data_IF_301984948450
#
_entry.id   IF_301984948450
#
_cell.length_a   1.000
_cell.length_b   1.000
_cell.length_c   1.000
_cell.angle_alpha   90.00
_cell.angle_beta   90.00
_cell.angle_gamma   90.00
#
_symmetry.space_group_name_H-M   'P 1'
#
loop_
_entity.id
_entity.type
_entity.pdbx_description
1 polymer ?
#
# COMPACT_ATOMS: atom_id res chain seq x y z
N UNK A 1 27.93 17.93 3.02
CA UNK A 1 27.02 17.65 1.65
C UNK A 1 26.62 16.13 1.43
N UNK A 2 26.44 15.56 2.31
CA UNK A 2 25.37 14.03 2.45
C UNK A 2 23.60 14.09 2.55
N UNK A 3 23.52 14.76 3.08
CA UNK A 3 21.64 14.78 2.95
C UNK A 3 21.56 14.52 1.75
N UNK A 4 21.64 15.34 0.84
CA UNK A 4 20.39 14.81 -0.43
C UNK A 4 20.40 13.65 -1.09
N UNK A 5 21.32 12.68 -0.62
CA UNK A 5 21.53 11.37 -1.53
C UNK A 5 21.02 10.17 -0.52
N UNK A 6 20.98 10.49 0.44
CA UNK A 6 19.61 9.66 1.80
C UNK A 6 18.43 10.41 1.49
N UNK A 7 18.32 11.66 1.49
CA UNK A 7 16.55 12.03 1.30
C UNK A 7 15.68 11.15 -0.28
N UNK A 8 16.94 11.63 -1.54
CA UNK A 8 16.46 10.24 -2.75
C UNK A 8 16.27 9.03 -2.20
N UNK A 9 17.02 8.31 -1.43
CA UNK A 9 16.66 6.66 -1.04
C UNK A 9 15.70 6.59 -0.19
N UNK A 10 15.26 7.66 0.86
CA UNK A 10 14.05 8.00 1.46
C UNK A 10 13.05 8.18 0.33
N UNK A 11 12.87 9.11 -0.50
CA UNK A 11 11.84 9.23 -1.79
C UNK A 11 11.91 7.93 -2.46
N UNK A 12 12.54 7.56 -3.03
CA UNK A 12 12.37 5.92 -3.83
C UNK A 12 11.86 4.97 -2.96
N UNK A 13 12.50 4.63 -1.63
CA UNK A 13 11.51 3.75 -0.73
C UNK A 13 10.27 4.04 -0.83
N UNK A 14 9.69 5.99 -0.57
CA UNK A 14 8.28 5.92 -0.30
C UNK A 14 7.80 5.61 -1.79
N UNK A 15 7.96 6.49 -2.73
CA UNK A 15 7.09 6.06 -4.09
C UNK A 15 6.81 4.60 -4.43
N UNK A 16 8.07 4.09 -3.68
CA UNK A 16 8.00 2.30 -4.57
C UNK A 16 6.74 1.23 -3.57
N UNK A 17 7.07 2.00 -2.50
CA UNK A 17 6.08 0.95 -1.21
C UNK A 17 5.41 1.74 -0.37
N UNK A 18 4.33 2.61 -0.97
CA UNK A 18 3.75 3.36 0.28
C UNK A 18 2.43 3.04 0.33
N UNK A 19 2.22 2.62 -0.77
CA UNK A 19 0.51 1.56 -1.00
C UNK A 19 0.43 0.13 -0.08
N UNK A 20 1.76 -0.29 -0.22
CA UNK A 20 1.94 -1.74 0.19
C UNK A 20 2.17 -1.50 2.25
N UNK A 21 2.96 -0.60 1.73
CA UNK A 21 2.83 -0.19 3.62
C UNK A 21 1.87 0.21 4.68
N UNK A 22 0.80 0.82 3.55
CA UNK A 22 -0.39 1.69 4.42
C UNK A 22 -1.34 0.79 4.40
N UNK A 23 -1.34 -0.60 3.65
CA UNK A 23 -2.17 -1.43 3.53
C UNK A 23 -2.00 -2.48 4.90
N UNK A 24 -0.14 -3.03 4.84
CA UNK A 24 -0.15 -3.54 5.70
C UNK A 24 -0.66 -3.08 7.23
N UNK A 25 -0.32 -1.52 7.54
CA UNK A 25 -0.46 -0.74 8.79
C UNK A 25 -2.28 -1.04 8.60
N UNK A 26 -3.21 -0.53 7.67
CA UNK A 26 -4.48 -0.80 7.89
C UNK A 26 -5.06 -2.02 7.95
N UNK A 27 -4.16 -3.28 7.41
CA UNK A 27 -5.26 -4.70 7.75
C UNK A 27 -4.21 -5.02 9.29
N UNK A 28 -2.99 -4.89 9.89
CA UNK A 28 -2.92 -4.66 11.37
C UNK A 28 -3.55 -3.86 12.03
N UNK A 29 -4.11 -2.34 12.10
CA UNK A 29 -4.74 -1.41 12.92
C UNK A 29 -6.17 -1.13 12.87
N UNK A 30 -6.50 -1.96 11.78
CA UNK A 30 -8.13 -2.12 11.39
C UNK A 30 -8.40 -1.00 10.80
N UNK A 31 -7.96 0.40 10.80
CA UNK A 31 -8.47 1.50 10.60
C UNK A 31 -7.58 2.09 9.39
N UNK A 32 -8.01 2.51 8.12
CA UNK A 32 -7.64 3.21 6.75
C UNK A 32 -6.73 4.66 7.09
N UNK A 33 -7.43 5.48 7.76
CA UNK A 33 -6.74 7.03 8.11
C UNK A 33 -5.91 6.37 9.24
N UNK A 34 -5.75 5.76 10.16
CA UNK A 34 -5.26 5.60 11.15
C UNK A 34 -3.65 4.45 10.33
N UNK A 35 -4.35 3.76 9.32
CA UNK A 35 -2.68 3.00 8.79
C UNK A 35 -2.29 4.04 7.72
N UNK A 36 -2.92 4.67 7.41
CA UNK A 36 -2.04 5.94 6.66
C UNK A 36 -0.99 6.93 7.37
N UNK A 37 -1.60 7.54 8.53
CA UNK A 37 -0.80 8.36 9.37
C UNK A 37 0.16 7.65 10.11
N UNK A 38 0.32 6.17 10.65
CA UNK A 38 1.37 5.72 10.80
C UNK A 38 2.54 5.72 9.91
N UNK A 39 2.20 5.29 8.74
CA UNK A 39 2.82 5.34 7.77
C UNK A 39 3.74 7.04 7.57
N UNK A 40 2.72 7.38 7.36
CA UNK A 40 3.19 9.16 7.40
C UNK A 40 4.53 9.43 8.44
N UNK A 41 3.81 9.15 9.49
CA UNK A 41 5.04 9.55 11.04
C UNK A 41 6.23 8.56 10.51
N UNK A 42 5.92 7.47 10.33
CA UNK A 42 7.68 6.21 9.56
C UNK A 42 8.36 7.29 8.80
N UNK A 43 7.51 8.12 7.80
CA UNK A 43 8.63 8.88 6.76
C UNK A 43 8.89 10.06 7.12
N UNK A 44 7.76 10.96 7.55
CA UNK A 44 8.96 11.77 8.34
C UNK A 44 9.87 11.82 9.46
N UNK A 45 9.55 11.03 10.60
CA UNK A 45 11.13 10.29 11.54
C UNK A 45 11.94 9.46 10.52
N UNK A 46 12.17 9.33 9.48
CA UNK A 46 13.09 8.98 8.69
C UNK A 46 13.94 10.60 7.99
N UNK A 47 13.33 11.04 7.66
CA UNK A 47 13.77 12.31 7.13
C UNK A 47 14.45 13.42 8.21
N UNK A 48 13.42 12.92 9.32
CA UNK A 48 14.37 13.88 10.83
C UNK A 48 15.08 13.58 11.76
N UNK A 49 15.49 12.48 11.32
CA UNK A 49 16.29 11.48 11.72
C UNK A 49 17.88 11.31 11.26
N UNK A 50 18.83 11.45 11.89
CA UNK A 50 20.48 10.32 10.91
C UNK A 50 20.06 9.26 11.09
N UNK A 51 19.08 8.42 10.79
CA UNK A 51 18.69 7.16 10.39
C UNK A 51 19.41 6.68 9.57
N UNK A 52 20.24 5.88 9.74
CA UNK A 52 21.09 5.16 9.07
C UNK A 52 20.52 3.88 8.36
N UNK A 53 19.83 3.99 6.97
CA UNK A 53 19.32 3.15 6.32
C UNK A 53 20.56 1.87 5.80
N UNK A 54 19.92 0.91 5.76
CA UNK A 54 21.21 -0.22 4.87
C UNK A 54 20.77 0.26 3.62
N UNK A 55 22.74 -0.10 3.61
CA UNK A 55 23.17 0.37 1.88
C UNK A 55 22.42 -0.52 1.02
N UNK A 56 22.23 -1.34 0.66
CA UNK A 56 21.56 -2.14 -0.09
C UNK A 56 20.09 -2.16 0.12
N UNK A 57 19.36 -1.77 -1.26
CA UNK A 57 18.16 -1.28 -1.59
C UNK A 57 16.98 -2.75 -0.74
N UNK A 58 16.97 -3.94 -1.02
CA UNK A 58 16.40 -5.09 -0.25
C UNK A 58 16.20 -4.97 1.16
N UNK A 59 17.78 -4.59 1.87
CA UNK A 59 17.44 -4.44 3.39
C UNK A 59 17.13 -3.39 3.82
N UNK A 60 16.98 -1.95 3.08
CA UNK A 60 16.19 -0.71 3.29
C UNK A 60 14.88 -1.16 3.18
N UNK A 61 14.53 -1.78 2.29
CA UNK A 61 12.89 -2.29 1.82
C UNK A 61 12.56 -2.77 3.38
N UNK A 62 13.20 -4.13 3.85
CA UNK A 62 12.79 -4.57 5.10
C UNK A 62 13.04 -4.20 6.67
N UNK A 63 13.62 -3.22 6.31
CA UNK A 63 13.46 -2.10 7.65
C UNK A 63 12.91 -1.17 7.88
N UNK A 64 12.41 -0.44 6.47
CA UNK A 64 10.75 0.30 6.67
C UNK A 64 9.82 -0.70 6.59
N UNK A 65 9.46 -1.84 6.13
CA UNK A 65 8.44 -3.03 6.56
C UNK A 65 8.32 -3.00 8.38
N UNK A 66 9.50 -3.55 8.61
CA UNK A 66 10.06 -3.38 9.77
C UNK A 66 9.36 -2.16 11.08
N UNK A 67 9.93 -1.36 10.55
CA UNK A 67 9.41 0.14 11.09
C UNK A 67 7.67 0.34 10.98
N UNK A 68 7.24 0.25 10.01
CA UNK A 68 5.40 0.14 10.07
C UNK A 68 4.93 -0.51 10.57
N UNK A 69 5.39 -2.47 10.68
CA UNK A 69 4.69 -3.18 11.31
C UNK A 69 4.87 -2.50 13.08
N UNK A 70 6.14 -2.00 13.76
CA UNK A 70 6.32 -1.93 14.55
C UNK A 70 5.51 -0.38 15.08
N UNK A 71 5.73 0.31 14.80
CA UNK A 71 4.66 1.03 14.71
C UNK A 71 3.20 0.86 15.14
N UNK A 72 2.24 0.52 13.89
CA UNK A 72 1.18 -0.25 14.14
C UNK A 72 1.27 -0.82 15.20
N UNK A 73 1.93 -1.78 15.38
CA UNK A 73 1.93 -2.97 16.87
C UNK A 73 1.85 -1.86 18.34
N UNK A 74 2.78 -0.78 17.96
CA UNK A 74 3.18 0.38 19.00
C UNK A 74 1.84 0.31 19.53
N UNK A 75 0.78 1.14 18.23
CA UNK A 75 -0.44 1.54 18.33
C UNK A 75 -1.37 1.04 18.95
N UNK A 76 -1.69 0.06 18.57
CA UNK A 76 -2.53 -0.93 18.83
C UNK A 76 -2.28 -1.01 20.54
N UNK A 77 -0.67 -1.74 21.07
CA UNK A 77 -0.71 -1.24 22.39
C UNK A 77 -1.14 -0.32 23.01
N UNK A 78 -0.81 1.11 22.60
CA UNK A 78 -1.25 2.48 23.32
C UNK A 78 -3.02 2.54 23.49
N UNK A 79 -4.05 1.79 22.10
CA UNK A 79 -5.16 1.88 21.83
C UNK A 79 -5.82 1.02 23.13
N UNK A 80 -4.90 0.17 23.22
CA UNK A 80 -5.06 -1.29 24.54
C UNK A 80 -5.25 -0.73 25.50
N UNK A 81 -3.75 0.07 25.99
CA UNK A 81 -3.93 0.73 27.27
C UNK A 81 -4.82 1.81 27.85
N UNK A 82 -5.31 2.88 26.97
CA UNK A 82 -6.39 3.50 27.02
C UNK A 82 -7.15 3.11 27.16
N UNK A 83 -7.82 1.40 26.49
CA UNK A 83 -9.17 0.92 26.84
C UNK A 83 -8.95 0.02 27.61
N UNK A 84 -8.19 -0.66 28.17
CA UNK A 84 -7.76 -1.74 29.22
C UNK A 84 -7.91 -0.94 30.08
N UNK A 85 -7.32 0.18 30.79
CA UNK A 85 -7.80 1.19 31.91
C UNK A 85 -9.18 0.50 32.52
N UNK A 86 -10.64 0.16 31.39
CA UNK A 86 -11.00 -0.28 31.53
C UNK A 86 -11.62 -2.15 32.28
N UNK A 87 -10.87 -3.12 31.33
CA UNK A 87 -10.79 -4.56 31.56
C UNK A 87 -9.53 -5.07 31.08
N UNK A 88 -9.00 -6.05 32.00
CA UNK A 88 -7.22 -6.01 31.34
C UNK A 88 -7.57 -7.90 30.78
N UNK A 89 -6.76 -7.79 29.52
CA UNK A 89 -5.81 -8.85 28.86
C UNK A 89 -5.31 -8.48 28.09
N UNK A 90 -3.85 -8.99 27.91
CA UNK A 90 -2.86 -8.91 26.79
C UNK A 90 -3.05 -9.57 25.65
N UNK A 91 -2.35 -8.65 24.54
CA UNK A 91 -1.86 -9.38 23.47
C UNK A 91 -2.71 -9.60 22.59
N UNK A 92 -3.08 -8.85 21.28
CA UNK A 92 -3.29 -9.76 20.08
C UNK A 92 -1.57 -9.89 19.21
N UNK A 93 -1.68 -11.10 19.82
CA UNK A 93 -0.32 -11.30 18.92
C UNK A 93 -0.66 -12.07 17.63
N UNK A 94 -0.31 -11.01 16.50
CA UNK A 94 -0.43 -11.65 15.02
C UNK A 94 0.74 -12.67 15.35
N UNK A 95 0.53 -13.74 13.95
CA UNK A 95 1.30 -14.98 14.33
C UNK A 95 2.19 -13.91 12.89
N UNK A 96 3.30 -15.61 12.79
CA UNK A 96 4.28 -14.87 11.72
C UNK A 96 4.16 -15.32 10.39
N UNK A 97 3.05 -16.36 10.00
CA UNK A 97 2.58 -16.68 9.21
C UNK A 97 1.41 -15.10 8.64
N UNK A 98 0.46 -14.80 9.37
CA UNK A 98 -0.50 -13.79 9.50
C UNK A 98 0.18 -12.65 9.47
N UNK A 99 1.53 -12.66 9.03
CA UNK A 99 2.41 -11.15 9.05
C UNK A 99 3.34 -11.57 7.66
N UNK A 100 3.69 -12.95 7.36
CA UNK A 100 3.98 -13.07 6.27
C UNK A 100 3.05 -12.84 5.17
N UNK A 101 1.72 -13.68 5.52
CA UNK A 101 1.00 -13.26 4.34
C UNK A 101 0.38 -11.35 4.06
N UNK A 102 0.46 -10.63 5.19
CA UNK A 102 0.51 -9.29 5.14
C UNK A 102 1.44 -8.80 4.22
N UNK A 103 2.18 -9.21 4.66
CA UNK A 103 4.16 -8.56 3.38
C UNK A 103 3.88 -9.00 2.27
N UNK A 104 3.08 -10.06 1.58
CA UNK A 104 2.82 -10.90 0.05
C UNK A 104 1.51 -10.08 -0.11
N UNK A 105 0.54 -9.86 0.50
CA UNK A 105 -0.37 -8.77 0.00
C UNK A 105 0.20 -7.50 -0.12
N UNK A 106 0.71 -6.81 0.65
CA UNK A 106 1.27 -5.35 0.30
C UNK A 106 2.65 -4.96 -0.40
N UNK A 107 2.97 -6.52 -0.42
CA UNK A 107 3.84 -6.42 -2.40
C UNK A 107 2.90 -6.79 -3.72
N UNK A 108 1.29 -7.27 -4.06
CA UNK A 108 0.95 -7.59 -4.75
C UNK A 108 0.22 -6.08 -5.08
N UNK A 109 0.00 -5.37 -3.54
CA UNK A 109 -0.73 -3.62 -4.00
C UNK A 109 0.05 -3.21 -4.18
N UNK A 110 2.19 -3.03 -4.34
CA UNK A 110 2.52 -2.04 -5.26
C UNK A 110 2.47 -2.39 -6.35
N UNK A 111 2.94 -4.27 -6.53
CA UNK A 111 2.50 -4.22 -7.85
C UNK A 111 1.30 -3.43 -9.48
N UNK A 112 0.49 -3.84 -8.23
CA UNK A 112 -1.01 -3.26 -8.64
C UNK A 112 -0.91 -1.56 -9.09
N UNK A 113 -0.16 -0.67 -8.13
CA UNK A 113 -0.33 0.33 -8.14
C UNK A 113 0.57 0.50 -9.14
N UNK A 114 2.00 0.33 -9.18
CA UNK A 114 2.95 0.15 -10.42
C UNK A 114 2.44 0.06 -11.91
N UNK A 115 1.73 -0.90 -11.61
CA UNK A 115 1.02 -1.01 -12.75
C UNK A 115 -0.04 -0.26 -13.51
N UNK A 116 -0.67 0.47 -12.55
CA UNK A 116 -2.10 1.61 -12.74
C UNK A 116 -1.26 2.40 -13.19
N UNK A 117 -0.24 3.13 -12.74
CA UNK A 117 0.80 3.87 -13.48
C UNK A 117 1.38 3.93 -14.62
N UNK A 118 1.92 2.45 -14.78
CA UNK A 118 2.23 2.64 -16.55
C UNK A 118 1.30 2.19 -17.58
N UNK A 119 -0.61 2.56 -17.50
CA UNK A 119 -1.54 2.42 -17.91
C UNK A 119 -1.32 4.09 -19.03
N UNK A 120 -1.71 3.90 -20.06
CA UNK A 120 -2.00 4.64 -20.71
C UNK A 120 -2.54 6.06 -20.07
N UNK A 121 -2.57 7.51 -19.87
CA UNK A 121 -3.13 8.42 -19.15
C UNK A 121 -4.85 8.46 -19.03
N UNK A 122 -5.31 8.47 -20.30
CA UNK A 122 -6.80 7.97 -20.55
C UNK A 122 -7.34 6.48 -19.65
N UNK A 123 -6.68 5.85 -19.66
CA UNK A 123 -6.90 4.41 -19.34
C UNK A 123 -7.02 4.33 -17.61
N UNK A 124 -5.60 5.39 -17.38
CA UNK A 124 -5.61 5.31 -15.55
C UNK A 124 -6.55 6.25 -14.93
N UNK A 125 -7.26 7.11 -15.68
CA UNK A 125 -7.98 8.50 -14.93
C UNK A 125 -9.58 7.44 -15.73
N UNK A 126 -9.68 7.26 -16.20
CA UNK A 126 -11.00 6.06 -16.46
C UNK A 126 -10.99 4.97 -14.91
N UNK A 127 -9.80 4.61 -14.88
CA UNK A 127 -10.09 3.82 -13.69
C UNK A 127 -10.49 4.43 -12.43
N UNK A 128 -9.53 5.46 -12.28
CA UNK A 128 -9.22 6.06 -11.23
C UNK A 128 -11.50 6.70 -10.92
N UNK A 129 -11.57 7.60 -11.91
CA UNK A 129 -13.21 7.61 -11.50
C UNK A 129 -14.25 6.45 -11.81
N UNK A 130 -13.95 5.39 -12.03
CA UNK A 130 -14.21 4.16 -12.08
C UNK A 130 -14.54 2.91 -10.62
N UNK A 131 -13.48 2.79 -10.23
CA UNK A 131 -13.22 1.71 -8.88
C UNK A 131 -12.51 2.85 -8.12
N UNK A 132 -12.50 4.24 -7.68
CA UNK A 132 -11.66 4.48 -6.59
C UNK A 132 -13.10 5.87 -6.12
N UNK A 133 -13.45 6.30 -7.61
CA UNK A 133 -14.54 7.52 -7.18
C UNK A 133 -15.56 6.99 -7.41
N UNK A 134 -15.82 5.50 -7.57
CA UNK A 134 -17.49 5.30 -7.62
C UNK A 134 -18.30 5.35 -8.28
N UNK A 135 -17.64 6.52 -9.57
CA UNK A 135 -18.39 6.61 -10.75
C UNK A 135 -19.39 5.44 -11.78
N UNK A 136 -20.42 6.25 -12.24
CA UNK A 136 -20.88 5.28 -13.42
C UNK A 136 -20.18 5.17 -14.74
N UNK A 137 -20.33 4.34 -15.54
CA UNK A 137 -19.80 4.71 -17.12
C UNK A 137 -20.24 5.51 -17.69
N UNK A 138 -21.60 6.38 -17.27
CA UNK A 138 -22.13 7.46 -17.81
C UNK A 138 -21.66 8.89 -17.21
N UNK A 139 -21.51 8.83 -15.96
CA UNK A 139 -21.00 9.80 -15.46
C UNK A 139 -19.57 10.12 -15.76
N UNK A 140 -18.86 9.20 -16.52
CA UNK A 140 -16.93 9.16 -16.61
C UNK A 140 -17.29 9.43 -18.27
N UNK A 141 -18.24 8.87 -18.95
CA UNK A 141 -18.41 9.30 -20.19
C UNK A 141 -18.64 10.65 -20.33
N UNK A 142 -19.71 11.61 -19.86
CA UNK A 142 -20.21 12.57 -19.36
C UNK A 142 -18.85 13.57 -19.31
N UNK A 143 -17.81 13.35 -18.13
CA UNK A 143 -16.53 14.13 -18.01
C UNK A 143 -15.26 13.92 -18.87
N UNK A 144 -16.03 13.04 -19.60
CA UNK A 144 -14.13 13.37 -20.86
C UNK A 144 -15.29 13.71 -21.78
N UNK A 145 -16.35 13.64 -22.23
CA UNK A 145 -16.70 13.84 -23.83
C UNK A 145 -16.85 12.44 -24.73
N UNK A 146 -16.81 11.51 -23.93
CA UNK A 146 -16.51 10.23 -25.01
C UNK A 146 -17.76 9.17 -25.07
N UNK A 147 -18.23 8.26 -25.71
CA UNK A 147 -18.83 7.57 -25.70
C UNK A 147 -19.10 6.69 -24.62
N UNK A 148 -20.26 5.97 -24.01
CA UNK A 148 -19.94 4.84 -22.79
C UNK A 148 -19.45 4.07 -23.78
N UNK A 149 -19.12 3.25 -24.81
CA UNK A 149 -18.26 2.37 -25.66
C UNK A 149 -17.16 2.54 -25.25
N UNK A 150 -16.84 3.77 -25.30
CA UNK A 150 -15.25 4.32 -25.30
C UNK A 150 -14.58 3.64 -23.62
N UNK A 151 -15.77 3.84 -22.84
CA UNK A 151 -15.37 3.99 -21.41
C UNK A 151 -15.81 2.61 -20.98
N UNK A 152 -17.00 1.79 -21.23
CA UNK A 152 -16.36 0.53 -21.64
C UNK A 152 -15.03 -0.64 -21.99
N UNK A 153 -15.07 -0.22 -23.26
CA UNK A 153 -13.56 -0.63 -24.03
C UNK A 153 -12.55 -0.15 -23.18
N UNK A 154 -12.29 0.96 -23.11
CA UNK A 154 -11.08 1.76 -21.85
C UNK A 154 -10.81 0.92 -20.43
N UNK A 155 -11.88 0.50 -19.79
CA UNK A 155 -12.03 0.03 -18.70
C UNK A 155 -11.65 -1.98 -18.50
N UNK A 156 -12.10 -2.34 -20.41
CA UNK A 156 -11.78 -3.73 -19.96
C UNK A 156 -10.34 -3.89 -20.84
N UNK A 157 -9.89 -3.09 -21.08
CA UNK A 157 -7.74 -2.50 -21.25
C UNK A 157 -6.93 -2.53 -20.17
N UNK A 158 -7.81 -1.73 -19.13
CA UNK A 158 -7.09 -1.33 -18.21
C UNK A 158 -7.37 -3.03 -17.42
N UNK A 159 -8.43 -3.17 -17.22
CA UNK A 159 -8.72 -4.96 -16.24
C UNK A 159 -7.87 -5.84 -17.44
N UNK A 160 -7.44 -5.65 -18.40
CA UNK A 160 -6.65 -6.69 -18.74
C UNK A 160 -5.32 -6.65 -18.69
N UNK A 161 -5.04 -5.26 -18.81
CA UNK A 161 -3.15 -4.94 -18.41
C UNK A 161 -2.74 -5.13 -16.99
N UNK A 162 -3.84 -5.07 -16.09
CA UNK A 162 -3.75 -4.94 -14.60
C UNK A 162 -3.85 -6.61 -14.27
N UNK A 163 -4.67 -7.68 -15.08
CA UNK A 163 -4.90 -8.94 -14.75
C UNK A 163 -3.40 -9.26 -15.21
N UNK A 164 -2.55 -8.87 -16.82
CA UNK A 164 -1.73 -9.87 -16.86
C UNK A 164 -0.27 -9.62 -15.72
N UNK A 165 -0.71 -8.29 -14.78
CA UNK A 165 0.53 -7.89 -13.25
C UNK A 165 0.13 -8.62 -12.23
N UNK A 166 -1.01 -8.95 -11.82
CA UNK A 166 -1.59 -9.41 -10.85
C UNK A 166 -1.95 -11.48 -11.08
N UNK A 167 -1.90 -11.78 -12.40
CA UNK A 167 -2.05 -13.28 -12.40
C UNK A 167 -1.02 -13.98 -11.53
N UNK A 168 0.54 -13.57 -12.08
CA UNK A 168 1.37 -14.13 -11.34
C UNK A 168 1.16 -14.27 -9.90
N UNK A 169 0.97 -12.91 -9.68
CA UNK A 169 0.87 -13.20 -7.58
C UNK A 169 -0.09 -13.83 -7.44
N UNK A 170 -1.33 -13.91 -7.76
CA UNK A 170 -2.51 -14.31 -7.84
C UNK A 170 -2.49 -15.78 -7.83
N UNK A 171 -1.45 -16.05 -8.78
CA UNK A 171 -1.32 -17.64 -8.98
C UNK A 171 0.54 -17.78 -7.79
N UNK A 172 0.75 -16.96 -7.14
CA UNK A 172 1.56 -17.15 -5.92
C UNK A 172 1.14 -17.39 -4.85
N UNK A 173 0.25 -16.97 -4.63
CA UNK A 173 -0.71 -16.76 -3.70
C UNK A 173 -1.28 -17.95 -3.68
N UNK A 174 -2.30 -18.45 -4.66
CA UNK A 174 -2.72 -20.06 -4.88
C UNK A 174 -1.69 -21.22 -4.52
N UNK A 175 -0.57 -21.05 -4.93
CA UNK A 175 0.80 -22.32 -4.65
C UNK A 175 0.51 -22.41 -3.22
N UNK A 176 0.56 -20.94 -2.66
CA UNK A 176 0.70 -21.12 -1.08
C UNK A 176 -0.29 -21.64 -0.19
N UNK A 177 -1.37 -22.05 -0.96
CA UNK A 177 -2.59 -22.63 -0.34
C UNK A 177 -3.26 -23.53 -0.52
N UNK A 178 -2.46 -24.28 -1.60
CA UNK A 178 -2.41 -26.00 -1.96
C UNK A 178 -1.32 -26.74 -2.01
#
# INVERSE_FOLDING_TARGET
MPSNLMENKIKALFEQNYYGLVELSCRLVGSNETGEDIVQDVFVKLLDNDTVLPKDTQSAKSYIYAMVKNASISHLRKVKVIHNYRQVNPATEISDEDLLENIIYAEAINQLYASIRNLPEASQNIFKMAYIEEKSNLEVAESYGISINTVKTQKRRAMAALKKVLFPVLRSIKILFF
#
